data_IF_307059369283
#
_entry.id   IF_307059369283
#
_cell.length_a   1.000
_cell.length_b   1.000
_cell.length_c   1.000
_cell.angle_alpha   90.00
_cell.angle_beta   90.00
_cell.angle_gamma   90.00
#
_symmetry.space_group_name_H-M   'P 1'
#
loop_
_entity.id
_entity.type
_entity.pdbx_description
1 polymer ?
#
# COMPACT_ATOMS: atom_id res chain seq x y z
N UNK A 1 -23.68 -27.42 -5.70
CA UNK A 1 -22.17 -26.46 -5.81
C UNK A 1 -22.65 -25.15 -6.53
N UNK A 2 -22.64 -23.95 -5.84
CA UNK A 2 -22.25 -22.50 -6.45
C UNK A 2 -21.92 -21.92 -4.83
N UNK A 3 -20.47 -21.41 -4.54
CA UNK A 3 -20.60 -20.42 -3.90
C UNK A 3 -20.25 -19.23 -4.32
N UNK A 4 -21.06 -18.39 -4.96
CA UNK A 4 -21.07 -17.28 -5.73
C UNK A 4 -22.02 -16.30 -5.20
N UNK A 5 -21.88 -15.90 -3.95
CA UNK A 5 -22.84 -14.77 -3.28
C UNK A 5 -21.70 -13.56 -3.30
N UNK A 6 -22.51 -12.40 -3.49
CA UNK A 6 -21.37 -11.26 -3.38
C UNK A 6 -21.43 -11.00 -2.11
N UNK A 7 -21.63 -11.48 -1.18
CA UNK A 7 -21.19 -11.05 0.36
C UNK A 7 -20.31 -11.31 0.59
N UNK A 8 -19.39 -12.83 0.06
CA UNK A 8 -18.01 -13.30 0.86
C UNK A 8 -17.11 -12.48 0.61
N UNK A 9 -16.92 -11.19 -0.88
CA UNK A 9 -16.06 -10.36 -0.89
C UNK A 9 -15.60 -9.47 0.06
N UNK A 10 -16.77 -8.93 0.60
CA UNK A 10 -16.46 -7.85 1.61
C UNK A 10 -16.22 -8.54 2.65
N UNK A 11 -16.26 -9.72 3.31
CA UNK A 11 -15.86 -10.58 4.23
C UNK A 11 -14.11 -10.95 4.32
N UNK A 12 -13.48 -11.13 3.21
CA UNK A 12 -12.57 -11.43 2.95
C UNK A 12 -11.47 -9.99 2.88
N UNK A 13 -12.33 -8.98 1.76
CA UNK A 13 -11.27 -7.79 1.34
C UNK A 13 -11.14 -7.34 2.97
N UNK A 14 -11.89 -7.23 4.47
CA UNK A 14 -11.60 -6.65 5.54
C UNK A 14 -10.73 -7.44 6.17
N UNK A 15 -10.39 -8.59 5.95
CA UNK A 15 -9.14 -9.05 6.53
C UNK A 15 -7.57 -9.15 5.78
N UNK A 16 -7.92 -8.43 4.77
CA UNK A 16 -6.78 -7.93 4.01
C UNK A 16 -6.53 -6.31 4.43
N UNK A 17 -6.98 -5.64 4.59
CA UNK A 17 -6.59 -4.35 4.22
C UNK A 17 -5.80 -3.84 6.03
N UNK A 18 -5.52 -4.63 6.42
CA UNK A 18 -4.16 -4.60 7.93
C UNK A 18 -3.37 -4.36 7.30
N UNK A 19 -2.86 -5.13 6.26
CA UNK A 19 -1.51 -4.99 5.94
C UNK A 19 -1.11 -4.01 5.07
N UNK A 20 -0.73 -3.16 5.55
CA UNK A 20 -0.36 -1.85 4.47
C UNK A 20 1.32 -2.44 4.57
N UNK A 21 1.60 -2.45 3.50
CA UNK A 21 3.37 -2.68 3.44
C UNK A 21 3.95 -2.06 1.89
N UNK A 22 5.24 -2.20 1.97
CA UNK A 22 6.18 -1.67 1.07
C UNK A 22 6.16 -2.15 -0.31
N UNK A 23 5.55 -1.90 -1.19
CA UNK A 23 5.41 -2.25 -2.73
C UNK A 23 6.58 -2.91 -3.37
N UNK A 24 8.16 -2.64 -2.82
CA UNK A 24 9.11 -3.25 -3.56
C UNK A 24 9.77 -3.89 -3.07
N UNK A 25 9.46 -4.17 -1.42
CA UNK A 25 10.25 -5.64 -0.43
C UNK A 25 9.15 -5.98 0.72
N UNK A 26 8.38 -5.64 0.58
CA UNK A 26 6.97 -6.14 1.75
C UNK A 26 7.15 -5.74 3.10
N UNK A 27 8.17 -4.46 3.23
CA UNK A 27 8.09 -4.02 4.42
C UNK A 27 7.46 -3.22 5.29
N UNK A 28 7.89 -2.82 6.23
CA UNK A 28 7.28 -1.87 7.13
C UNK A 28 7.46 -0.23 6.38
N UNK A 29 5.87 -0.11 6.51
CA UNK A 29 5.64 1.42 6.27
C UNK A 29 5.45 2.42 7.65
N UNK A 30 6.00 3.70 7.41
CA UNK A 30 5.95 4.45 9.00
C UNK A 30 4.91 5.78 7.85
N UNK A 31 4.10 6.17 8.42
CA UNK A 31 2.98 6.84 7.60
C UNK A 31 3.22 8.65 8.19
N UNK A 32 3.60 9.53 7.41
CA UNK A 32 3.99 10.42 7.84
C UNK A 32 2.79 11.61 7.00
N UNK A 33 2.75 12.79 7.53
CA UNK A 33 1.91 13.81 6.89
C UNK A 33 1.78 14.14 5.76
N UNK A 34 3.00 13.86 4.54
CA UNK A 34 3.17 14.41 3.34
C UNK A 34 3.45 12.94 3.06
N UNK A 35 4.19 11.89 3.04
CA UNK A 35 4.29 10.30 2.95
C UNK A 35 4.60 9.51 3.25
N UNK A 36 4.44 8.30 2.63
CA UNK A 36 4.70 6.88 3.39
C UNK A 36 6.44 6.16 3.39
N UNK A 37 7.11 6.32 4.48
CA UNK A 37 8.66 5.85 4.25
C UNK A 37 8.77 4.18 4.72
N UNK A 38 9.64 3.68 3.67
CA UNK A 38 9.88 2.14 4.07
C UNK A 38 10.94 2.01 5.02
N UNK A 39 10.74 1.23 6.25
CA UNK A 39 11.88 1.19 7.21
C UNK A 39 12.97 0.33 6.85
N UNK A 40 12.72 -0.82 5.56
CA UNK A 40 13.49 -1.61 5.68
C UNK A 40 14.62 -1.02 4.63
N UNK A 41 13.80 -0.86 3.33
CA UNK A 41 14.83 -0.32 1.78
C UNK A 41 14.47 1.55 1.38
N UNK A 42 14.19 2.00 2.77
CA UNK A 42 14.50 3.70 2.28
C UNK A 42 13.76 3.92 1.33
N UNK A 43 12.34 3.79 0.72
CA UNK A 43 11.63 3.95 -0.06
C UNK A 43 10.86 5.53 0.02
N UNK A 44 10.73 6.19 -0.47
CA UNK A 44 9.43 7.24 -0.29
C UNK A 44 8.59 7.34 -0.55
N UNK A 45 7.09 7.28 -0.23
CA UNK A 45 5.93 6.82 -1.29
C UNK A 45 5.25 8.56 -0.53
N UNK A 46 4.56 9.21 -1.91
CA UNK A 46 4.42 10.81 -1.74
C UNK A 46 3.04 10.49 -1.21
N UNK A 47 1.91 11.32 -0.36
CA UNK A 47 0.53 11.63 -0.41
C UNK A 47 0.33 12.44 -1.37
N UNK A 48 -0.82 12.66 -2.33
CA UNK A 48 -1.28 13.28 -3.59
C UNK A 48 -2.73 12.98 -2.87
N UNK A 49 -3.35 14.44 -2.82
CA UNK A 49 -4.18 14.67 -3.15
C UNK A 49 -5.24 13.57 -1.24
N UNK A 50 -4.34 13.71 -0.61
CA UNK A 50 -5.10 12.72 0.63
C UNK A 50 -4.55 11.05 0.19
N UNK A 51 -4.27 10.41 -0.79
CA UNK A 51 -4.12 9.62 -1.35
C UNK A 51 -2.44 8.65 -1.40
N UNK A 52 -2.03 7.82 -0.65
CA UNK A 52 -0.83 7.43 -0.65
C UNK A 52 -0.34 6.89 -2.11
N UNK A 53 0.20 7.04 -3.08
CA UNK A 53 0.93 6.48 -4.38
C UNK A 53 2.28 5.67 -3.71
N UNK A 54 1.60 4.13 -3.67
CA UNK A 54 2.55 3.18 -3.63
C UNK A 54 3.13 2.71 -4.71
N UNK A 55 3.72 2.99 -5.30
CA UNK A 55 4.42 2.32 -6.94
C UNK A 55 5.86 1.68 -7.25
N UNK A 56 5.88 0.36 -6.89
CA UNK A 56 7.10 -0.36 -7.02
C UNK A 56 8.32 -0.17 -7.71
N UNK A 57 7.34 0.38 -8.72
CA UNK A 57 8.83 0.89 -10.27
C UNK A 57 8.61 2.61 -9.99
N UNK A 58 8.50 3.55 -8.92
CA UNK A 58 8.40 5.12 -9.20
C UNK A 58 9.72 5.36 -8.99
N UNK A 59 10.61 5.09 -10.01
CA UNK A 59 12.15 6.19 -9.92
C UNK A 59 11.52 7.41 -10.12
N UNK A 60 11.43 8.29 -9.23
CA UNK A 60 11.88 9.99 -9.28
C UNK A 60 13.08 10.21 -10.17
N UNK A 61 12.79 10.94 -11.17
CA UNK A 61 13.88 11.73 -11.47
C UNK A 61 14.79 12.41 -10.73
N UNK A 62 16.22 12.12 -10.41
CA UNK A 62 16.57 13.25 -9.67
C UNK A 62 16.89 14.47 -10.62
N UNK A 63 16.06 15.46 -10.27
CA UNK A 63 16.53 17.02 -10.91
C UNK A 63 17.40 17.26 -9.19
#
# INVERSE_FOLDING_TARGET
MAPDSPSDFSSTFNQLKEQLACPACHGELRLDPARLSCLQCGRAYPIRDGIPVLIAELQHPRD
#
